data_IF_632961518702
#
_entry.id   IF_632961518702
#
_cell.length_a   1.000
_cell.length_b   1.000
_cell.length_c   1.000
_cell.angle_alpha   90.00
_cell.angle_beta   90.00
_cell.angle_gamma   90.00
#
_symmetry.space_group_name_H-M   'P 1'
#
loop_
_entity.id
_entity.type
_entity.pdbx_description
1 polymer ?
#
# COMPACT_ATOMS: atom_id res chain seq x y z
N UNK A 1 13.56 -2.50 -22.11
CA UNK A 1 13.45 -1.29 -21.28
C UNK A 1 13.86 -2.09 -19.96
N UNK A 2 14.46 -1.22 -18.85
CA UNK A 2 14.81 -1.51 -17.45
C UNK A 2 13.41 -1.00 -16.59
N UNK A 3 12.65 -2.20 -16.45
CA UNK A 3 11.48 -2.05 -15.33
C UNK A 3 12.36 -1.23 -14.18
N UNK A 4 11.78 -0.24 -13.81
CA UNK A 4 12.13 1.09 -12.90
C UNK A 4 11.44 -0.18 -11.74
N UNK A 5 12.30 -0.77 -10.92
CA UNK A 5 11.74 -1.15 -9.55
C UNK A 5 11.09 -0.16 -8.84
N UNK A 6 9.93 -0.75 -8.27
CA UNK A 6 9.13 0.21 -7.87
C UNK A 6 9.19 -0.15 -6.03
N UNK A 7 9.58 0.49 -5.38
CA UNK A 7 10.28 0.67 -4.05
C UNK A 7 8.65 1.66 -3.17
N UNK A 8 8.08 0.32 -2.41
CA UNK A 8 7.01 1.61 -1.28
C UNK A 8 8.27 1.54 0.43
N UNK A 9 7.60 2.45 0.69
CA UNK A 9 8.38 2.72 1.59
C UNK A 9 6.92 2.19 2.76
N UNK A 10 7.43 1.25 4.29
CA UNK A 10 6.09 1.22 4.92
C UNK A 10 7.08 1.03 6.03
N UNK A 11 6.49 1.85 7.20
CA UNK A 11 7.10 2.04 8.66
C UNK A 11 7.05 0.40 9.29
N UNK A 12 6.70 -0.28 8.39
CA UNK A 12 6.32 -1.85 9.89
C UNK A 12 7.18 -2.42 9.33
N UNK A 13 7.61 -3.06 7.71
CA UNK A 13 8.55 -3.55 7.31
C UNK A 13 9.54 -3.03 6.28
N UNK A 14 9.42 -1.86 6.29
CA UNK A 14 10.43 -1.34 5.48
C UNK A 14 10.67 -0.66 4.09
N UNK A 15 11.27 -1.34 3.26
CA UNK A 15 11.01 -1.15 1.84
C UNK A 15 10.15 -1.90 0.99
N UNK A 16 9.31 -2.47 0.92
CA UNK A 16 8.66 -3.12 -0.27
C UNK A 16 9.08 -3.07 -1.45
N UNK A 17 9.93 -4.31 -1.83
CA UNK A 17 9.93 -4.36 -3.01
C UNK A 17 9.22 -4.48 -4.19
N UNK A 18 8.65 -4.27 -5.39
CA UNK A 18 7.54 -4.71 -6.46
C UNK A 18 8.82 -5.09 -7.64
N UNK A 19 9.00 -6.41 -7.66
CA UNK A 19 9.58 -6.79 -9.16
C UNK A 19 8.74 -6.98 -10.12
N UNK A 20 7.45 -7.36 -10.07
CA UNK A 20 6.93 -7.17 -11.19
C UNK A 20 5.85 -6.42 -11.83
N UNK A 21 5.34 -6.71 -12.84
CA UNK A 21 5.02 -5.53 -13.67
C UNK A 21 3.53 -5.49 -13.44
N UNK A 22 3.20 -6.76 -14.02
CA UNK A 22 1.01 -6.88 -13.50
C UNK A 22 0.61 -6.13 -12.10
N UNK A 23 1.91 -7.12 -11.14
CA UNK A 23 2.05 -6.83 -9.18
C UNK A 23 1.50 -4.90 -9.74
N UNK A 24 2.60 -4.30 -9.98
CA UNK A 24 2.66 -2.78 -10.53
C UNK A 24 1.21 -2.63 -10.67
N UNK A 25 0.80 -3.00 -11.63
CA UNK A 25 -0.68 -2.22 -12.36
C UNK A 25 -1.66 -2.83 -11.83
N UNK A 26 -1.15 -3.59 -10.84
CA UNK A 26 -2.84 -3.92 -10.15
C UNK A 26 -3.09 -3.08 -9.00
N UNK A 27 -1.27 -3.14 -8.05
CA UNK A 27 -1.07 -1.95 -7.39
C UNK A 27 -1.73 -0.77 -7.43
N UNK A 28 -1.53 0.01 -8.83
CA UNK A 28 -1.84 1.01 -9.49
C UNK A 28 -3.60 0.84 -9.80
N UNK A 29 -4.55 -0.14 -9.95
CA UNK A 29 -5.90 0.25 -10.25
C UNK A 29 -6.63 1.11 -9.35
N UNK A 30 -8.10 1.48 -9.74
CA UNK A 30 -8.82 2.22 -9.06
C UNK A 30 -9.20 1.25 -7.86
N UNK A 31 -9.81 0.17 -8.23
CA UNK A 31 -10.22 -0.86 -6.89
C UNK A 31 -9.05 -1.05 -5.82
N UNK A 32 -8.11 -1.06 -6.13
CA UNK A 32 -7.12 -1.30 -5.00
C UNK A 32 -6.94 -0.10 -4.43
N UNK A 33 -6.31 1.26 -5.17
CA UNK A 33 -6.19 2.38 -4.60
C UNK A 33 -7.40 3.09 -3.86
N UNK A 34 -8.42 2.23 -4.20
CA UNK A 34 -9.99 2.70 -3.25
C UNK A 34 -9.68 2.70 -1.21
N UNK A 35 -8.81 1.33 -1.36
CA UNK A 35 -8.36 1.19 -0.22
C UNK A 35 -8.04 1.74 0.93
N UNK A 36 -6.97 3.49 -0.06
CA UNK A 36 -6.79 3.96 1.04
C UNK A 36 -7.17 4.89 1.82
N UNK A 37 -8.65 5.21 1.18
CA UNK A 37 -9.67 5.52 2.14
C UNK A 37 -10.97 4.89 3.13
N UNK A 38 -10.21 3.69 3.09
CA UNK A 38 -10.80 2.69 4.25
C UNK A 38 -9.66 2.59 5.24
N UNK A 39 -9.49 2.89 6.84
CA UNK A 39 -9.50 2.50 7.78
C UNK A 39 -9.36 0.72 7.81
N UNK A 40 -8.05 0.26 8.44
CA UNK A 40 -7.37 -1.00 8.33
C UNK A 40 -8.64 -1.61 9.58
N UNK A 41 -8.41 -0.85 10.62
CA UNK A 41 -9.21 -1.20 11.78
C UNK A 41 -10.58 -0.37 12.40
N UNK A 42 -11.06 0.20 11.09
CA UNK A 42 -12.48 1.25 11.51
C UNK A 42 -12.80 2.09 12.54
N UNK A 43 -13.13 1.64 13.78
CA UNK A 43 -13.52 2.38 14.74
C UNK A 43 -12.78 2.09 15.99
N UNK A 44 -11.54 1.69 16.16
CA UNK A 44 -10.61 1.51 17.00
C UNK A 44 -9.66 2.47 17.07
N UNK A 45 -9.42 3.30 16.34
CA UNK A 45 -9.17 4.95 16.03
C UNK A 45 -9.92 5.92 17.26
N UNK A 46 -11.39 5.07 17.70
CA UNK A 46 -11.93 5.81 19.14
C UNK A 46 -11.04 5.97 20.28
N UNK A 47 -9.88 4.82 20.68
CA UNK A 47 -9.48 4.11 21.87
C UNK A 47 -7.64 4.78 21.32
N UNK A 48 -7.18 4.17 20.60
CA UNK A 48 -5.94 4.23 19.94
C UNK A 48 -6.04 4.88 18.67
N UNK A 49 -5.72 6.05 19.03
CA UNK A 49 -5.54 7.36 18.11
C UNK A 49 -4.57 7.02 17.08
N UNK A 50 -3.23 5.90 17.45
CA UNK A 50 -2.41 5.38 16.25
C UNK A 50 -3.11 4.80 15.30
N UNK A 51 -4.22 3.96 15.45
CA UNK A 51 -5.12 3.03 14.38
C UNK A 51 -6.20 3.19 13.04
#
# INVERSE_FOLDING_TARGET
MQQKRKIINDPVFGFVNIPDEFIYELIQHPCLQRLNRIRQLGMASYVYPGA
#
